data_IF_254166256455
#
_entry.id   IF_254166256455
#
_cell.length_a   1.000
_cell.length_b   1.000
_cell.length_c   1.000
_cell.angle_alpha   90.00
_cell.angle_beta   90.00
_cell.angle_gamma   90.00
#
_symmetry.space_group_name_H-M   'P 1'
#
loop_
_entity.id
_entity.type
_entity.pdbx_description
1 polymer ?
#
# COMPACT_ATOMS: atom_id res chain seq x y z
N UNK A 1 -10.28 36.45 -5.63
CA UNK A 1 -9.66 35.21 -6.21
C UNK A 1 -8.61 34.68 -5.35
N UNK A 2 -9.30 33.89 -4.58
CA UNK A 2 -8.00 33.17 -3.55
C UNK A 2 -7.35 32.08 -4.23
N UNK A 3 -5.87 31.51 -4.09
CA UNK A 3 -5.06 30.64 -4.66
C UNK A 3 -5.83 29.05 -3.60
N UNK A 4 -6.57 28.44 -4.17
CA UNK A 4 -6.38 27.19 -3.30
C UNK A 4 -4.90 26.70 -3.22
N UNK A 5 -4.38 26.76 -2.73
CA UNK A 5 -3.20 25.80 -2.06
C UNK A 5 -3.22 24.60 -2.63
N UNK A 6 -2.39 23.87 -3.54
CA UNK A 6 -2.72 22.74 -4.07
C UNK A 6 -1.58 21.99 -3.22
N UNK A 7 -2.25 21.82 -1.29
CA UNK A 7 -1.39 20.88 -1.23
C UNK A 7 -2.08 19.25 -1.88
N UNK A 8 -0.57 18.42 -2.19
CA UNK A 8 -0.87 17.70 -2.69
C UNK A 8 -1.51 16.37 -2.07
N UNK A 9 -1.87 15.44 -2.74
CA UNK A 9 -2.63 14.06 -1.80
C UNK A 9 -1.44 14.24 -0.76
N UNK A 10 -1.96 13.11 0.45
CA UNK A 10 -1.28 12.38 1.70
C UNK A 10 -1.18 11.23 1.40
N UNK A 11 -0.09 10.35 1.56
CA UNK A 11 -0.14 8.70 1.44
C UNK A 11 0.51 8.36 2.84
N UNK A 12 0.53 7.37 3.02
CA UNK A 12 1.29 6.31 3.76
C UNK A 12 1.53 4.83 3.61
N UNK A 13 2.64 4.82 3.23
CA UNK A 13 3.63 3.51 2.50
C UNK A 13 3.59 2.76 3.59
N UNK A 14 3.49 1.16 4.01
CA UNK A 14 3.58 0.60 5.07
C UNK A 14 4.90 -0.11 4.50
N UNK A 15 5.80 -0.55 5.56
CA UNK A 15 7.17 -1.61 5.54
C UNK A 15 6.90 -2.16 6.58
N UNK A 16 7.93 -3.65 6.42
CA UNK A 16 8.61 -4.41 7.50
C UNK A 16 9.53 -3.56 8.29
N UNK A 17 9.13 -3.85 10.09
CA UNK A 17 10.15 -3.16 10.48
C UNK A 17 11.63 -3.01 10.29
N UNK A 18 12.30 -2.05 10.22
CA UNK A 18 13.82 -1.88 9.98
C UNK A 18 13.79 -1.96 8.43
N UNK A 19 13.29 -1.24 7.71
CA UNK A 19 13.26 -0.93 5.93
C UNK A 19 12.99 0.17 6.04
N UNK A 20 12.63 0.78 6.77
CA UNK A 20 11.70 2.09 6.40
C UNK A 20 12.60 3.44 5.82
N UNK A 21 13.66 3.49 6.30
CA UNK A 21 15.26 4.08 5.47
C UNK A 21 15.20 4.08 4.01
N UNK A 22 14.95 2.62 3.64
CA UNK A 22 14.90 2.22 2.30
C UNK A 22 13.72 2.44 1.85
N UNK A 23 12.76 2.46 2.25
CA UNK A 23 11.38 2.79 1.26
C UNK A 23 11.48 4.27 1.58
N UNK A 24 11.61 5.14 2.38
CA UNK A 24 12.35 6.70 1.87
C UNK A 24 12.52 6.76 0.84
N UNK A 25 14.10 6.51 0.81
CA UNK A 25 14.91 6.65 -0.43
C UNK A 25 14.41 6.37 -1.84
N UNK A 26 13.32 4.66 -1.90
CA UNK A 26 12.95 4.23 -2.90
C UNK A 26 11.68 5.38 -3.35
N UNK A 27 10.52 5.51 -2.48
CA UNK A 27 9.49 6.29 -2.90
C UNK A 27 10.29 7.39 -3.40
N UNK A 28 11.06 8.76 -2.50
CA UNK A 28 12.11 9.69 -3.52
C UNK A 28 12.19 9.48 -4.77
N UNK A 29 12.35 8.47 -5.01
CA UNK A 29 13.04 8.41 -6.22
C UNK A 29 12.23 7.92 -7.25
N UNK A 30 10.58 7.72 -6.94
CA UNK A 30 9.34 7.76 -7.29
C UNK A 30 8.50 8.71 -7.26
N UNK A 31 9.07 9.65 -7.14
CA UNK A 31 8.52 11.37 -6.88
C UNK A 31 7.77 11.26 -6.05
N UNK A 32 7.92 11.02 -4.59
CA UNK A 32 7.55 11.02 -3.34
C UNK A 32 7.72 12.47 -3.25
N UNK A 33 7.04 13.30 -2.72
CA UNK A 33 7.61 14.47 -1.54
C UNK A 33 7.21 14.21 -0.48
N UNK A 34 8.34 15.31 0.63
CA UNK A 34 8.20 15.12 1.95
C UNK A 34 7.97 14.06 2.42
N UNK A 35 8.75 12.92 2.38
CA UNK A 35 9.24 11.85 2.51
C UNK A 35 9.63 11.71 4.11
N UNK A 36 8.80 11.22 5.12
CA UNK A 36 8.65 11.34 6.50
C UNK A 36 9.06 10.14 6.99
N UNK A 37 9.64 9.31 7.73
CA UNK A 37 9.64 8.25 8.21
C UNK A 37 9.37 8.15 9.79
N UNK A 38 7.79 7.28 9.74
CA UNK A 38 7.34 7.37 11.20
C UNK A 38 7.13 5.76 11.47
N UNK A 39 6.73 5.64 12.43
CA UNK A 39 6.18 4.14 13.01
C UNK A 39 5.46 3.28 11.84
N UNK A 40 6.24 2.05 11.60
CA UNK A 40 5.79 1.18 10.66
C UNK A 40 5.45 1.54 8.81
N UNK A 41 5.95 2.58 8.77
CA UNK A 41 6.20 2.96 7.26
C UNK A 41 6.95 4.60 6.99
N UNK A 42 6.39 4.77 5.54
CA UNK A 42 6.77 6.27 5.20
C UNK A 42 5.77 6.96 5.12
N UNK A 43 5.19 8.20 5.75
CA UNK A 43 4.12 9.40 5.06
C UNK A 43 4.96 9.92 4.15
N UNK A 44 4.26 10.24 3.10
CA UNK A 44 4.62 11.20 2.25
C UNK A 44 3.46 12.21 1.41
N UNK A 45 3.84 13.22 0.49
CA UNK A 45 3.06 13.86 -0.56
C UNK A 45 3.28 13.53 -1.58
N UNK A 46 1.84 13.29 -2.80
CA UNK A 46 2.45 13.59 -3.85
C UNK A 46 0.85 13.65 -5.34
N UNK A 47 1.50 13.27 -6.22
CA UNK A 47 0.15 13.37 -6.88
C UNK A 47 -0.06 12.26 -7.10
N UNK A 48 -1.22 11.46 -7.97
CA UNK A 48 -1.45 10.40 -7.97
C UNK A 48 -0.71 9.74 -9.43
N UNK A 49 0.45 10.34 -9.67
CA UNK A 49 1.47 9.31 -10.64
C UNK A 49 2.37 9.13 -9.47
N UNK A 50 2.50 9.65 -8.41
CA UNK A 50 3.42 9.12 -7.48
C UNK A 50 2.69 7.99 -6.67
N UNK A 51 1.46 7.99 -6.59
CA UNK A 51 0.56 6.98 -6.22
C UNK A 51 0.91 6.23 -7.07
N UNK A 52 0.95 6.19 -8.31
CA UNK A 52 0.60 4.57 -8.85
C UNK A 52 2.09 4.18 -8.99
N UNK A 53 3.16 4.99 -9.24
CA UNK A 53 4.79 4.55 -9.39
C UNK A 53 4.91 3.91 -8.18
N UNK A 54 4.30 4.49 -6.79
CA UNK A 54 4.72 3.59 -5.60
C UNK A 54 4.06 2.01 -5.42
N UNK A 55 3.04 2.18 -6.00
CA UNK A 55 2.23 0.55 -6.37
C UNK A 55 2.78 0.16 -7.30
N UNK A 56 3.52 0.54 -8.21
CA UNK A 56 3.96 -0.17 -9.51
C UNK A 56 5.17 -0.67 -9.45
N UNK A 57 5.93 0.04 -8.57
CA UNK A 57 7.84 -0.03 -8.50
C UNK A 57 8.00 -0.36 -7.09
N UNK A 58 7.39 0.12 -5.92
CA UNK A 58 8.39 -0.28 -4.68
C UNK A 58 8.29 -1.33 -4.73
N UNK A 59 9.62 -2.19 -4.10
CA UNK A 59 9.98 -3.40 -3.75
C UNK A 59 9.49 -3.53 -2.06
N UNK A 60 9.96 -3.05 -1.20
CA UNK A 60 9.57 -2.40 -0.11
C UNK A 60 8.40 -2.73 0.71
N UNK A 61 7.73 -1.62 0.51
CA UNK A 61 5.98 -1.30 0.69
C UNK A 61 5.47 -2.24 0.03
N UNK A 62 4.45 -2.57 1.59
CA UNK A 62 3.54 -3.91 2.00
C UNK A 62 2.11 -3.63 1.26
N UNK A 63 1.84 -1.87 1.54
CA UNK A 63 0.89 -1.53 0.96
C UNK A 63 1.24 0.41 0.53
N UNK A 64 0.12 1.03 -0.14
CA UNK A 64 0.01 2.23 -0.21
C UNK A 64 -1.06 2.74 0.50
N UNK A 65 -1.22 3.28 0.95
CA UNK A 65 -2.50 4.09 1.42
C UNK A 65 -2.70 5.52 1.03
N UNK A 66 -3.97 5.83 1.29
CA UNK A 66 -4.25 7.25 0.64
C UNK A 66 -5.10 7.94 1.60
N UNK A 67 -4.31 8.77 2.41
CA UNK A 67 -5.19 9.47 3.43
C UNK A 67 -6.09 10.11 3.47
N UNK A 68 -7.25 10.09 3.73
CA UNK A 68 -8.61 10.83 3.41
C UNK A 68 -9.11 11.45 4.76
N UNK A 69 -8.69 11.58 5.80
CA UNK A 69 -8.84 12.47 7.03
C UNK A 69 -8.08 12.47 8.08
N UNK A 70 -8.05 13.50 9.17
CA UNK A 70 -6.80 12.68 10.37
C UNK A 70 -8.35 14.02 11.22
N UNK A 71 -8.30 13.27 12.32
CA UNK A 71 -9.30 13.63 13.54
C UNK A 71 -8.65 13.52 14.97
N UNK A 72 -9.37 14.06 15.92
CA UNK A 72 -8.95 13.84 17.76
C UNK A 72 -10.19 12.88 17.76
N UNK A 73 -9.95 12.12 18.72
CA UNK A 73 -10.80 10.88 19.23
C UNK A 73 -10.44 11.00 20.66
N UNK A 74 -11.62 10.47 22.01
CA UNK A 74 -11.33 10.25 23.18
C UNK A 74 -12.26 8.97 23.17
N UNK A 75 -13.11 8.43 22.28
CA UNK A 75 -13.75 7.53 22.33
C UNK A 75 -14.74 6.66 20.99
N UNK A 76 -15.44 5.75 21.20
CA UNK A 76 -16.18 5.04 19.63
C UNK A 76 -16.94 5.97 18.76
N UNK A 77 -17.62 6.93 19.89
CA UNK A 77 -18.45 8.05 19.00
C UNK A 77 -17.60 9.30 18.24
N UNK A 78 -16.56 9.56 18.42
CA UNK A 78 -15.52 10.41 17.73
C UNK A 78 -15.16 9.69 16.54
N UNK A 79 -14.76 8.17 16.64
CA UNK A 79 -14.61 7.63 15.72
C UNK A 79 -15.64 7.67 14.29
N UNK A 80 -17.02 7.19 14.62
CA UNK A 80 -18.15 7.36 13.93
C UNK A 80 -18.23 8.70 13.21
N UNK A 81 -18.55 9.60 13.93
CA UNK A 81 -18.44 10.81 13.57
C UNK A 81 -17.52 11.67 12.68
N UNK A 82 -16.48 11.46 12.80
CA UNK A 82 -14.99 11.80 12.05
C UNK A 82 -15.33 10.66 10.63
N UNK A 83 -15.26 9.28 10.94
CA UNK A 83 -15.86 8.74 9.42
C UNK A 83 -17.23 8.87 9.02
N UNK A 84 -18.10 9.52 9.59
CA UNK A 84 -19.47 9.96 8.97
C UNK A 84 -19.30 11.08 8.30
N UNK A 85 -18.39 11.89 8.54
CA UNK A 85 -18.39 13.27 8.10
C UNK A 85 -17.21 13.47 6.68
N UNK A 86 -16.64 11.59 6.49
CA UNK A 86 -16.02 12.01 4.91
C UNK A 86 -17.06 12.12 4.26
N UNK A 87 -16.83 12.20 2.97
CA UNK A 87 -17.64 12.45 1.64
C UNK A 87 -16.86 11.22 0.69
N UNK A 88 -17.88 10.23 1.41
CA UNK A 88 -17.47 8.80 0.46
C UNK A 88 -17.74 8.69 -0.94
N UNK A 89 -19.29 8.95 -0.88
CA UNK A 89 -19.62 8.93 -2.56
C UNK A 89 -18.21 9.80 -3.23
N UNK A 90 -17.24 10.43 -2.69
CA UNK A 90 -16.70 11.32 -3.67
C UNK A 90 -15.50 10.29 -4.20
N UNK A 91 -15.16 9.31 -3.35
CA UNK A 91 -14.22 8.63 -3.71
C UNK A 91 -14.72 6.93 -4.00
N UNK A 92 -16.21 6.80 -4.26
CA UNK A 92 -16.18 5.22 -4.62
C UNK A 92 -17.54 5.29 -4.54
N UNK A 93 -18.11 3.99 -5.68
CA UNK A 93 -19.39 4.25 -5.87
C UNK A 93 -19.99 2.80 -4.75
N UNK A 94 -21.34 3.39 -4.81
CA UNK A 94 -21.95 2.29 -3.89
C UNK A 94 -22.59 1.11 -3.95
N UNK A 95 -21.91 0.68 -5.21
CA UNK A 95 -22.17 -0.78 -5.68
C UNK A 95 -20.57 -1.30 -5.46
N UNK A 96 -19.89 -0.64 -5.16
CA UNK A 96 -18.39 -1.28 -4.39
C UNK A 96 -18.74 -1.96 -2.89
N UNK A 97 -18.16 -3.18 -2.96
CA UNK A 97 -17.77 -3.52 -1.71
C UNK A 97 -16.73 -2.98 -0.81
N UNK A 98 -17.15 -3.34 0.25
CA UNK A 98 -16.14 -2.40 1.62
C UNK A 98 -15.36 -3.65 2.74
N UNK A 99 -14.39 -3.31 3.54
CA UNK A 99 -14.03 -3.67 4.58
C UNK A 99 -13.38 -2.33 4.80
N UNK A 100 -13.59 -2.59 6.09
CA UNK A 100 -12.91 -1.82 7.31
C UNK A 100 -12.42 -2.49 8.18
N UNK A 101 -10.82 -2.06 8.63
CA UNK A 101 -9.69 -2.28 9.33
C UNK A 101 -9.08 -1.54 10.02
N UNK A 102 -9.37 -0.78 11.55
CA UNK A 102 -8.84 -0.75 12.25
C UNK A 102 -7.43 -1.52 13.31
N UNK A 103 -6.57 -0.27 13.31
CA UNK A 103 -5.17 -0.72 14.29
C UNK A 103 -5.18 0.08 14.59
N UNK A 104 -4.29 0.60 15.72
CA UNK A 104 -3.85 0.81 16.65
C UNK A 104 -2.67 0.89 17.71
N UNK A 105 -2.34 1.99 17.77
CA UNK A 105 -0.81 1.91 18.82
C UNK A 105 -1.14 3.20 20.27
N UNK A 106 -1.24 2.75 21.70
CA UNK A 106 -1.58 3.16 22.36
C UNK A 106 -3.29 4.37 22.72
N UNK A 107 -3.95 3.37 22.34
CA UNK A 107 -5.55 3.88 22.00
C UNK A 107 -6.21 3.58 23.32
N UNK A 108 -6.73 4.76 23.50
CA UNK A 108 -7.63 4.55 24.99
C UNK A 108 -8.84 3.72 24.81
N UNK A 109 -9.20 2.94 23.63
CA UNK A 109 -10.23 2.47 23.33
C UNK A 109 -10.31 0.47 24.28
N UNK A 110 -11.16 0.05 24.33
CA UNK A 110 -11.44 -0.77 25.22
C UNK A 110 -11.26 -2.21 23.79
N UNK A 111 -12.08 -1.83 23.06
CA UNK A 111 -11.99 -3.13 21.97
C UNK A 111 -11.76 -2.12 20.27
N UNK A 112 -11.04 -2.99 19.25
CA UNK A 112 -10.67 -2.59 18.02
C UNK A 112 -12.05 -3.34 17.40
N UNK A 113 -12.28 -4.21 17.61
CA UNK A 113 -13.67 -5.00 16.65
C UNK A 113 -14.66 -4.13 16.70
N UNK A 114 -14.97 -3.64 17.88
CA UNK A 114 -16.29 -2.64 18.22
C UNK A 114 -15.99 -1.48 17.25
N UNK A 115 -14.72 -0.14 17.50
CA UNK A 115 -14.42 0.54 16.49
C UNK A 115 -14.37 0.60 15.32
N UNK A 116 -14.17 -0.98 14.65
CA UNK A 116 -13.99 -1.21 13.50
C UNK A 116 -15.30 -1.11 12.95
N UNK A 117 -16.48 -1.91 13.49
CA UNK A 117 -18.12 -1.97 13.18
C UNK A 117 -18.92 -0.34 13.21
N UNK A 118 -18.06 0.68 14.46
CA UNK A 118 -18.41 1.59 14.17
C UNK A 118 -17.95 2.70 13.21
N UNK A 119 -16.97 2.48 12.67
CA UNK A 119 -16.30 3.17 11.48
C UNK A 119 -17.47 2.62 10.21
N UNK A 120 -16.94 1.55 9.91
CA UNK A 120 -18.30 0.39 9.14
C UNK A 120 -19.32 1.18 9.34
N UNK A 121 -20.66 1.05 10.54
CA UNK A 121 -21.90 1.89 10.05
C UNK A 121 -21.99 2.99 10.13
N UNK A 122 -20.58 3.86 10.18
CA UNK A 122 -20.75 5.60 9.82
C UNK A 122 -20.66 5.41 8.36
N UNK A 123 -19.11 4.86 7.53
CA UNK A 123 -19.16 4.69 6.23
C UNK A 123 -20.66 4.17 5.53
N UNK A 124 -21.39 3.40 5.87
CA UNK A 124 -22.91 3.31 5.18
C UNK A 124 -23.74 3.92 5.31
N UNK A 125 -23.55 4.43 6.40
CA UNK A 125 -24.94 5.98 6.69
C UNK A 125 -24.36 6.95 6.09
N UNK A 126 -23.07 7.07 6.06
CA UNK A 126 -23.20 8.19 4.54
C UNK A 126 -23.67 7.88 3.36
N UNK A 127 -22.84 7.06 3.04
CA UNK A 127 -24.00 6.43 1.62
C UNK A 127 -25.09 6.32 1.63
N UNK A 128 -25.97 6.09 2.50
CA UNK A 128 -27.08 6.01 2.67
C UNK A 128 -28.03 7.53 2.56
N UNK A 129 -27.50 8.14 3.38
CA UNK A 129 -27.41 9.76 3.54
C UNK A 129 -27.84 10.15 2.10
N UNK A 130 -26.55 10.04 1.14
CA UNK A 130 -26.19 10.83 -0.09
C UNK A 130 -26.74 10.32 -0.80
N UNK A 131 -27.70 9.00 -0.93
CA UNK A 131 -27.62 8.17 -2.10
C UNK A 131 -28.79 7.05 -2.10
N UNK A 132 -29.51 7.28 -0.53
CA UNK A 132 -30.37 6.55 -0.14
C UNK A 132 -29.95 4.88 -0.24
N UNK A 133 -28.99 4.21 -0.65
CA UNK A 133 -28.20 2.84 -0.38
C UNK A 133 -26.94 2.77 0.16
N UNK A 134 -27.14 1.42 0.86
CA UNK A 134 -25.75 1.35 1.54
C UNK A 134 -25.06 0.14 0.94
N UNK A 135 -23.28 0.56 0.83
CA UNK A 135 -22.73 -0.12 0.02
C UNK A 135 -22.41 -1.58 0.73
N UNK A 136 -22.11 -2.58 0.16
CA UNK A 136 -22.32 -4.25 0.92
C UNK A 136 -20.75 -4.34 1.33
N UNK A 137 -20.73 -5.42 2.38
CA UNK A 137 -19.42 -5.49 3.40
C UNK A 137 -18.86 -7.05 3.03
N UNK A 138 -17.67 -7.15 2.17
CA UNK A 138 -17.44 -7.89 2.02
C UNK A 138 -16.02 -8.39 2.73
N UNK A 139 -16.15 -9.48 3.30
CA UNK A 139 -14.57 -9.51 4.19
C UNK A 139 -13.11 -10.26 3.84
N UNK A 140 -13.97 -10.99 2.58
CA UNK A 140 -12.87 -11.89 1.53
C UNK A 140 -11.90 -11.00 1.20
N UNK A 141 -12.45 -10.49 -0.13
CA UNK A 141 -12.74 -9.81 -1.33
C UNK A 141 -12.83 -8.95 -1.11
N UNK A 142 -12.81 -7.74 -1.09
CA UNK A 142 -13.63 -6.00 -0.87
C UNK A 142 -12.58 -5.50 -2.17
N UNK A 143 -13.81 -4.49 -2.47
CA UNK A 143 -13.58 -4.04 -3.65
C UNK A 143 -12.43 -2.44 -2.87
N UNK A 144 -13.31 -2.08 -1.63
CA UNK A 144 -12.24 -1.10 -1.21
C UNK A 144 -12.24 -1.55 0.25
N UNK A 145 -10.71 -0.87 0.82
CA UNK A 145 -10.94 -1.12 2.06
C UNK A 145 -10.15 -0.01 2.47
N UNK A 146 -10.82 0.45 3.82
CA UNK A 146 -10.93 1.96 4.53
C UNK A 146 -9.77 1.43 5.67
N UNK A 147 -8.56 1.80 5.27
CA UNK A 147 -7.90 1.42 7.51
C UNK A 147 -7.86 2.38 7.93
N UNK A 148 -8.02 2.81 9.39
CA UNK A 148 -8.33 3.45 10.32
C UNK A 148 -6.70 3.31 11.20
N UNK A 149 -6.23 4.42 11.50
CA UNK A 149 -5.15 4.13 12.41
C UNK A 149 -5.38 4.99 13.42
N UNK A 150 -4.91 4.51 15.13
CA UNK A 150 -5.16 5.08 16.08
C UNK A 150 -4.21 5.10 16.50
N UNK A 151 -3.74 6.35 17.26
CA UNK A 151 -2.47 6.60 18.13
C UNK A 151 -2.74 7.93 19.39
N UNK A 152 -2.98 7.12 20.63
CA UNK A 152 -3.29 7.76 21.34
C UNK A 152 -4.88 8.58 21.37
N UNK A 153 -4.87 9.98 21.48
CA UNK A 153 -5.48 10.61 21.07
C UNK A 153 -6.06 11.09 19.56
N UNK A 154 -5.19 10.63 18.78
CA UNK A 154 -5.02 11.40 17.21
C UNK A 154 -5.65 9.90 16.24
N UNK A 155 -6.41 10.05 15.24
CA UNK A 155 -6.95 9.00 14.23
C UNK A 155 -6.38 9.42 12.67
N UNK A 156 -6.49 8.58 11.75
CA UNK A 156 -6.50 9.05 10.61
C UNK A 156 -7.05 7.76 9.60
N UNK A 157 -8.27 8.46 8.69
CA UNK A 157 -8.50 7.26 7.73
C UNK A 157 -8.14 7.53 6.48
N UNK A 158 -8.05 5.72 5.85
CA UNK A 158 -7.24 6.02 4.73
C UNK A 158 -7.91 5.12 3.43
N UNK A 159 -7.87 5.22 2.60
CA UNK A 159 -8.08 4.30 1.41
C UNK A 159 -6.62 3.92 1.15
N UNK A 160 -6.73 2.36 0.88
CA UNK A 160 -6.04 1.01 0.39
C UNK A 160 -5.84 1.73 -1.42
N UNK A 161 -5.00 1.72 -1.55
CA UNK A 161 -4.75 1.82 -3.50
C UNK A 161 -4.12 1.20 -3.59
N UNK A 162 -3.97 -0.12 -2.64
CA UNK A 162 -2.99 -1.04 -3.33
C UNK A 162 -3.56 -2.31 -3.29
N UNK A 163 -4.33 -2.63 -2.65
CA UNK A 163 -5.76 -3.44 -2.80
C UNK A 163 -5.41 -5.11 -2.07
N UNK A 164 -4.50 -6.17 -2.92
CA UNK A 164 -3.70 -6.72 -2.20
C UNK A 164 -2.48 -6.70 -1.49
N UNK A 165 -1.69 -6.90 -0.96
CA UNK A 165 -0.72 -6.93 -0.45
C UNK A 165 0.63 -6.63 -1.43
N UNK A 166 1.57 -5.62 -1.26
CA UNK A 166 2.16 -5.38 -2.38
C UNK A 166 3.38 -6.60 -2.79
N UNK A 167 3.98 -7.36 -1.13
CA UNK A 167 4.38 -8.46 -1.79
C UNK A 167 3.96 -9.28 -2.36
N UNK A 168 2.70 -9.31 -2.60
CA UNK A 168 2.25 -10.60 -3.32
C UNK A 168 2.50 -9.79 -4.87
N UNK A 169 3.41 -10.41 -5.46
CA UNK A 169 3.72 -10.62 -7.17
C UNK A 169 2.96 -10.96 -8.01
N UNK A 170 2.01 -11.63 -7.49
CA UNK A 170 1.55 -12.85 -8.30
C UNK A 170 2.42 -13.72 -9.51
N UNK A 171 3.82 -13.73 -9.20
CA UNK A 171 4.54 -14.95 -9.65
C UNK A 171 5.06 -16.46 -8.76
N UNK A 172 4.36 -16.33 -7.75
CA UNK A 172 3.87 -16.91 -6.91
C UNK A 172 3.19 -18.58 -7.19
N UNK A 173 3.65 -19.59 -7.42
CA UNK A 173 2.74 -20.84 -8.28
C UNK A 173 2.42 -21.53 -6.70
N UNK A 174 3.03 -21.55 -5.97
CA UNK A 174 2.53 -22.69 -4.66
C UNK A 174 2.87 -21.84 -3.69
N UNK A 175 2.89 -22.06 -2.61
CA UNK A 175 3.07 -21.87 -0.94
C UNK A 175 4.16 -23.12 -0.81
N UNK A 176 5.12 -22.93 -0.12
CA UNK A 176 6.04 -23.46 0.85
C UNK A 176 5.51 -23.45 2.26
N UNK A 177 5.91 -24.13 3.45
CA UNK A 177 5.39 -23.84 4.44
C UNK A 177 6.11 -22.80 4.95
N UNK A 178 5.65 -21.43 4.99
CA UNK A 178 5.72 -20.15 5.60
C UNK A 178 6.92 -19.53 4.89
N UNK A 179 6.39 -19.10 3.38
CA UNK A 179 7.68 -18.67 2.70
C UNK A 179 7.95 -17.18 3.51
N UNK A 180 8.95 -16.74 2.82
CA UNK A 180 9.90 -15.24 3.12
C UNK A 180 9.21 -14.71 1.99
N UNK A 181 8.36 -13.08 2.94
CA UNK A 181 7.83 -12.20 2.43
C UNK A 181 8.73 -11.41 0.66
N UNK A 182 7.96 -11.46 -0.27
CA UNK A 182 8.77 -10.89 -1.45
C UNK A 182 9.85 -9.91 -1.32
N UNK A 183 8.96 -8.82 -0.63
CA UNK A 183 9.36 -7.52 -0.28
C UNK A 183 10.37 -7.42 1.10
N UNK A 184 10.51 -8.45 1.83
CA UNK A 184 11.47 -8.66 2.82
C UNK A 184 12.45 -9.26 2.52
N UNK A 185 12.44 -10.05 1.10
CA UNK A 185 13.52 -10.62 0.26
C UNK A 185 14.26 -9.59 -0.24
N UNK A 186 13.54 -8.82 -1.09
CA UNK A 186 13.84 -7.41 -1.56
C UNK A 186 14.68 -6.66 -1.02
N UNK A 187 14.39 -6.56 0.57
CA UNK A 187 15.30 -5.58 1.32
C UNK A 187 15.92 -6.39 1.83
N UNK A 188 16.39 -7.52 1.96
CA UNK A 188 17.85 -8.02 2.07
C UNK A 188 18.89 -7.90 1.05
N UNK A 189 18.46 -7.86 -0.25
CA UNK A 189 18.80 -7.99 -1.32
C UNK A 189 19.75 -6.31 -1.30
N UNK A 190 18.80 -5.52 -1.10
CA UNK A 190 19.18 -3.95 -1.03
C UNK A 190 19.94 -3.80 0.05
N UNK A 191 19.91 -4.63 1.51
CA UNK A 191 21.23 -4.34 2.54
C UNK A 191 22.19 -5.41 2.42
N UNK A 192 22.57 -5.92 1.73
CA UNK A 192 23.13 -6.40 1.18
C UNK A 192 24.54 -5.86 0.75
N UNK A 193 24.03 -4.70 0.00
CA UNK A 193 24.36 -4.29 -1.05
C UNK A 193 25.25 -4.60 -2.12
N UNK A 194 24.50 -5.68 -2.80
CA UNK A 194 24.72 -6.54 -3.73
C UNK A 194 24.86 -5.90 -4.97
N UNK A 195 26.33 -6.21 -6.26
CA UNK A 195 26.34 -5.52 -7.56
C UNK A 195 25.50 -6.70 -7.98
N UNK A 196 24.89 -6.19 -9.61
CA UNK A 196 24.39 -7.25 -10.26
C UNK A 196 25.20 -7.86 -11.22
N UNK A 197 26.79 -7.75 -11.53
CA UNK A 197 27.50 -7.98 -12.04
C UNK A 197 28.49 -8.82 -11.05
N UNK A 198 28.31 -8.79 -9.45
CA UNK A 198 28.97 -10.04 -8.72
C UNK A 198 28.18 -11.21 -8.66
N UNK A 199 28.91 -12.80 -8.48
CA UNK A 199 27.86 -13.74 -8.31
C UNK A 199 27.06 -13.35 -6.67
N UNK A 200 25.25 -13.68 -6.84
CA UNK A 200 24.80 -14.02 -5.84
C UNK A 200 24.66 -15.41 -4.77
N UNK A 201 25.28 -16.09 -3.58
CA UNK A 201 24.91 -17.03 -3.49
C UNK A 201 23.65 -17.30 -2.18
N UNK A 202 22.47 -17.81 -2.09
CA UNK A 202 21.64 -18.10 -0.99
C UNK A 202 22.13 -19.42 -0.52
N UNK A 203 22.84 -19.76 0.39
CA UNK A 203 22.75 -21.26 0.68
C UNK A 203 21.72 -22.04 1.40
N UNK A 204 20.45 -20.90 1.66
CA UNK A 204 19.60 -21.65 2.58
C UNK A 204 18.46 -20.87 1.40
N UNK A 205 17.78 -21.44 0.28
CA UNK A 205 16.64 -20.51 -0.60
C UNK A 205 15.67 -20.90 -0.50
N UNK A 206 15.56 -21.80 -0.22
CA UNK A 206 14.01 -22.36 0.01
C UNK A 206 13.06 -22.32 -1.46
N UNK A 207 12.13 -21.69 -1.42
CA UNK A 207 11.48 -21.26 -2.65
C UNK A 207 12.15 -20.29 -3.85
N UNK A 208 13.49 -20.12 -3.75
CA UNK A 208 14.38 -18.99 -4.08
C UNK A 208 13.82 -17.52 -3.90
N UNK A 209 13.18 -16.98 -3.19
CA UNK A 209 12.70 -16.15 -2.80
C UNK A 209 13.93 -14.87 -3.30
N UNK A 210 14.93 -14.60 -2.36
CA UNK A 210 15.92 -13.87 -2.00
C UNK A 210 16.18 -13.73 -3.70
N UNK A 211 16.12 -15.04 -4.66
CA UNK A 211 17.11 -14.91 -5.77
C UNK A 211 16.33 -14.69 -6.93
N UNK A 212 15.02 -14.64 -6.99
CA UNK A 212 13.77 -14.11 -7.95
C UNK A 212 13.95 -12.74 -7.78
N UNK A 213 13.88 -12.35 -6.48
CA UNK A 213 13.54 -10.15 -6.27
C UNK A 213 14.99 -9.86 -6.64
N UNK A 214 16.46 -10.95 -6.48
CA UNK A 214 17.34 -10.07 -6.93
C UNK A 214 17.44 -10.00 -8.79
N UNK A 215 17.10 -11.32 -9.32
CA UNK A 215 17.10 -11.48 -10.89
C UNK A 215 15.83 -9.92 -11.20
N UNK A 216 14.85 -9.70 -10.43
CA UNK A 216 13.85 -8.58 -11.00
C UNK A 216 14.62 -7.76 -10.64
N UNK A 217 15.12 -6.97 -9.88
CA UNK A 217 15.94 -6.00 -9.44
C UNK A 217 17.00 -5.98 -10.50
N UNK A 218 18.32 -6.68 -11.15
CA UNK A 218 18.98 -6.72 -11.65
C UNK A 218 18.61 -6.20 -13.36
N UNK A 219 17.15 -6.87 -13.49
CA UNK A 219 16.12 -6.59 -14.70
C UNK A 219 15.14 -5.47 -14.88
N UNK A 220 15.44 -4.46 -13.71
CA UNK A 220 14.55 -3.38 -14.10
C UNK A 220 13.54 -3.62 -14.38
N UNK A 221 12.91 -4.94 -13.19
CA UNK A 221 10.82 -5.39 -13.85
C UNK A 221 10.68 -4.59 -12.30
N UNK A 222 9.66 -3.98 -12.92
CA UNK A 222 8.69 -3.24 -12.32
C UNK A 222 7.57 -4.40 -11.25
N UNK A 223 8.09 -4.85 -9.75
CA UNK A 223 6.99 -5.84 -8.99
C UNK A 223 5.71 -5.84 -9.24
N UNK A 224 4.80 -5.01 -9.52
CA UNK A 224 3.63 -4.84 -9.61
C UNK A 224 2.63 -4.87 -11.05
N UNK A 225 4.25 -5.63 -11.84
CA UNK A 225 3.40 -5.51 -13.12
C UNK A 225 2.13 -6.62 -13.78
N UNK A 226 2.12 -7.85 -12.78
CA UNK A 226 1.76 -8.83 -12.94
C UNK A 226 0.02 -8.83 -12.10
N UNK A 227 -0.04 -7.76 -11.42
CA UNK A 227 -1.25 -7.58 -10.63
C UNK A 227 -2.67 -5.91 -10.97
N UNK A 228 -3.70 -6.77 -10.31
CA UNK A 228 -4.08 -5.41 -10.03
C UNK A 228 -4.25 -4.39 -8.74
N UNK A 229 -4.68 -2.92 -8.82
CA UNK A 229 -4.81 -2.32 -7.61
C UNK A 229 -5.75 -2.03 -7.02
N UNK A 230 -5.79 -1.28 -6.25
CA UNK A 230 -7.27 -0.99 -5.45
C UNK A 230 -7.53 0.37 -5.98
N UNK A 231 -6.44 1.36 -6.36
CA UNK A 231 -6.89 2.71 -6.83
C UNK A 231 -7.42 2.28 -8.19
N UNK A 232 -7.83 1.29 -8.71
CA UNK A 232 -8.00 1.14 -10.41
C UNK A 232 -9.39 0.98 -10.04
N UNK A 233 -10.41 1.24 -8.62
CA UNK A 233 -11.93 1.27 -8.21
C UNK A 233 -12.22 2.38 -7.77
N UNK A 234 -11.13 3.38 -7.39
CA UNK A 234 -11.68 4.72 -7.07
C UNK A 234 -12.01 5.49 -8.36
N UNK A 235 -12.84 6.87 -7.94
CA UNK A 235 -13.13 7.86 -8.55
C UNK A 235 -12.19 8.49 -9.17
N UNK A 236 -10.90 9.18 -8.42
CA UNK A 236 -9.77 9.49 -8.70
C UNK A 236 -8.63 8.74 -9.85
N UNK A 237 -9.30 7.78 -10.23
CA UNK A 237 -8.17 6.59 -11.16
C UNK A 237 -8.38 7.33 -12.38
N UNK A 238 -6.75 8.01 -12.98
CA UNK A 238 -6.89 7.80 -14.08
C UNK A 238 -6.03 6.96 -14.79
N UNK A 239 -6.88 5.78 -15.57
CA UNK A 239 -6.61 4.70 -16.35
C UNK A 239 -5.62 5.49 -17.63
N UNK A 240 -6.03 6.17 -18.11
CA UNK A 240 -5.02 6.68 -19.40
C UNK A 240 -3.62 7.04 -18.77
N UNK A 241 -3.21 7.39 -18.00
CA UNK A 241 -1.92 8.15 -17.29
C UNK A 241 -1.33 6.67 -16.74
N UNK A 242 -2.11 5.74 -15.90
CA UNK A 242 -1.76 4.43 -15.63
C UNK A 242 -1.33 3.68 -17.33
N UNK A 243 -2.04 3.27 -18.34
CA UNK A 243 -1.95 2.57 -19.00
C UNK A 243 -0.58 3.11 -19.57
N UNK A 244 -0.36 4.41 -19.69
CA UNK A 244 0.73 4.97 -20.42
C UNK A 244 2.10 4.70 -19.02
N UNK A 245 1.94 4.84 -17.81
CA UNK A 245 3.02 4.27 -17.19
C UNK A 245 3.38 2.83 -17.25
N UNK A 246 2.33 2.24 -17.30
CA UNK A 246 2.63 0.53 -17.92
C UNK A 246 3.25 0.07 -18.49
N UNK A 247 2.87 0.97 -19.58
CA UNK A 247 3.42 0.95 -20.82
C UNK A 247 5.41 1.12 -21.44
N UNK A 248 6.09 2.04 -20.17
CA UNK A 248 6.60 2.56 -20.15
C UNK A 248 7.84 2.05 -19.46
N UNK A 249 7.22 1.08 -18.36
CA UNK A 249 7.40 0.19 -17.49
C UNK A 249 7.83 -1.04 -17.94
N UNK A 250 7.50 -1.68 -19.22
CA UNK A 250 7.68 -3.09 -19.67
C UNK A 250 8.97 -3.17 -20.91
N UNK A 251 9.86 -1.79 -21.06
CA UNK A 251 11.13 -1.98 -21.31
C UNK A 251 12.43 -2.06 -20.37
N UNK A 252 12.06 -3.21 -19.63
CA UNK A 252 13.33 -3.68 -19.01
C UNK A 252 14.56 -3.44 -19.47
N UNK A 253 15.58 -2.94 -18.96
CA UNK A 253 17.07 -3.23 -18.93
C UNK A 253 16.94 -4.83 -19.90
N UNK A 254 18.66 -4.42 -21.34
CA UNK A 254 18.81 -5.62 -21.50
C UNK A 254 19.54 -6.53 -20.58
N UNK A 255 19.17 -7.96 -21.49
CA UNK A 255 18.89 -9.28 -20.44
C UNK A 255 21.12 -9.45 -19.66
N UNK A 256 21.07 -9.06 -19.00
CA UNK A 256 22.49 -9.36 -18.49
C UNK A 256 22.45 -10.70 -17.89
N UNK A 257 24.00 -11.32 -18.29
CA UNK A 257 23.95 -12.88 -17.53
C UNK A 257 24.09 -12.68 -16.19
N UNK A 258 23.33 -13.19 -15.51
CA UNK A 258 22.91 -13.25 -13.94
C UNK A 258 23.84 -14.43 -13.63
N UNK A 259 25.09 -14.25 -12.42
CA UNK A 259 25.28 -15.13 -11.58
C UNK A 259 24.65 -15.68 -10.44
N UNK A 260 22.90 -16.20 -10.41
CA UNK A 260 22.52 -16.68 -9.06
C UNK A 260 22.80 -17.75 -8.82
N UNK A 261 23.11 -18.41 -7.76
CA UNK A 261 22.81 -19.42 -7.12
C UNK A 261 22.29 -20.15 -5.58
N UNK A 262 21.83 -20.79 -5.71
CA UNK A 262 21.22 -21.33 -4.55
C UNK A 262 21.18 -22.79 -4.25
N UNK A 263 20.90 -23.25 -2.74
CA UNK A 263 20.93 -24.76 -2.33
C UNK A 263 20.30 -24.63 -0.92
N UNK A 264 19.44 -25.47 -1.24
CA UNK A 264 18.76 -25.62 -0.29
C UNK A 264 18.52 -27.31 0.10
N UNK A 265 17.88 -27.88 1.58
CA UNK A 265 18.12 -29.08 1.93
C UNK A 265 16.98 -29.96 1.58
#
# INVERSE_FOLDING_TARGET
MSAVSQAGERFFATAPRGLEALLAAELGALGAKDAAIVPGGVAFGGDWRACYAANLWSRLASRVLWRVAEFGYAGDEDLYEAARGVDWPRYFDVGRTLRVNVSATKSPLKSLDFATLRVKDAVCDRFRDATGRRPDVDRRRPDIRVHVFLEAARGALYLDTSGEPLFKRGWRSGAGEAPLRENLAAGLVMLSEWKFDEPLLDPMCGAGTILVEAAAMARGRAPGMKRSFGFEKLKAFDSPAWEKMKRESRNPSPPRALRLFGSDR
#
